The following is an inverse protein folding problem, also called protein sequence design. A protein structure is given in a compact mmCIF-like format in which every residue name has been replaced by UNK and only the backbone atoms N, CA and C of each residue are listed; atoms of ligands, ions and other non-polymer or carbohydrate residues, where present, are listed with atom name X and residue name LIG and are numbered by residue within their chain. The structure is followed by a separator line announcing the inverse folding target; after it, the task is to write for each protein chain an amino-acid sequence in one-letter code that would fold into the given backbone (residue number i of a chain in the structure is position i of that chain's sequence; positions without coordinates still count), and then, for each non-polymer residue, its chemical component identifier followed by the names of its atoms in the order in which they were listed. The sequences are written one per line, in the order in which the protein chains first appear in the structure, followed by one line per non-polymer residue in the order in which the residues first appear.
data_IF_402120079271
#
_entry.id   IF_402120079271
#
_cell.length_a   1.000
_cell.length_b   1.000
_cell.length_c   1.000
_cell.angle_alpha   90.00
_cell.angle_beta   90.00
_cell.angle_gamma   90.00
#
_symmetry.space_group_name_H-M   'P 1'
#
loop_
_entity.id
_entity.type
_entity.pdbx_description
1 polymer ?
#
# COMPACT_ATOMS: atom_id res chain seq x y z
N UNK A 1 13.22 8.55 -1.44
CA UNK A 1 14.39 8.35 -0.41
C UNK A 1 14.49 6.80 -0.47
N UNK A 2 16.22 6.70 -0.83
CA UNK A 2 16.68 5.23 -0.63
C UNK A 2 16.92 4.61 0.73
N UNK A 3 16.24 3.68 0.96
CA UNK A 3 16.18 3.42 2.64
C UNK A 3 17.37 2.54 2.26
N UNK A 4 18.05 1.88 1.25
CA UNK A 4 19.62 1.41 1.40
C UNK A 4 19.97 2.38 1.98
N UNK A 5 20.21 4.00 1.89
CA UNK A 5 21.32 4.74 2.18
C UNK A 5 21.36 4.65 4.20
N UNK A 6 19.87 4.42 4.42
CA UNK A 6 19.76 4.42 6.12
C UNK A 6 19.87 3.06 6.84
N UNK A 7 19.66 2.04 5.44
CA UNK A 7 19.70 0.75 6.44
C UNK A 7 20.79 -0.35 6.05
N UNK A 8 21.49 0.28 4.94
CA UNK A 8 23.03 -0.89 4.77
C UNK A 8 23.93 -0.10 5.79
N UNK A 9 24.51 -1.36 6.38
CA UNK A 9 26.04 -0.72 6.72
C UNK A 9 26.89 -0.93 6.28
N UNK A 10 27.28 -1.47 4.70
CA UNK A 10 27.89 -1.16 3.92
C UNK A 10 27.52 -0.39 2.63
N UNK A 11 26.77 0.92 2.74
CA UNK A 11 26.19 1.54 1.87
C UNK A 11 27.19 1.90 0.76
N UNK A 12 27.75 2.45 -0.16
CA UNK A 12 28.21 3.42 -1.26
C UNK A 12 26.95 3.53 -1.85
N UNK A 13 27.76 4.76 -3.13
CA UNK A 13 27.03 5.15 -3.92
C UNK A 13 26.51 3.99 -5.29
N UNK A 14 25.83 4.00 -5.39
CA UNK A 14 24.99 3.22 -6.34
C UNK A 14 24.96 1.71 -5.59
N UNK A 15 25.07 1.45 -4.51
CA UNK A 15 24.82 0.13 -3.43
C UNK A 15 23.75 -0.57 -3.69
N UNK A 16 22.28 0.29 -3.61
CA UNK A 16 20.93 -0.65 -3.85
C UNK A 16 20.92 -1.19 -5.18
N UNK A 17 21.63 -0.87 -6.25
CA UNK A 17 21.72 -1.57 -7.40
C UNK A 17 22.34 -3.44 -7.46
N UNK A 18 23.13 -3.62 -6.59
CA UNK A 18 23.65 -4.83 -6.19
C UNK A 18 23.21 -5.04 -4.83
N UNK A 19 22.81 -4.52 -3.84
CA UNK A 19 23.04 -4.60 -2.37
C UNK A 19 21.55 -5.97 -2.13
N UNK A 20 21.90 -6.98 -1.63
CA UNK A 20 21.12 -7.94 -0.92
C UNK A 20 20.00 -7.78 -0.04
N UNK A 21 21.08 -6.47 1.05
CA UNK A 21 20.31 -6.61 2.15
C UNK A 21 18.70 -5.61 1.17
N UNK A 22 19.32 -4.65 0.38
CA UNK A 22 18.22 -4.14 0.03
C UNK A 22 17.46 -4.68 -1.03
N UNK A 23 17.60 -5.78 -1.46
CA UNK A 23 16.69 -6.70 -2.06
C UNK A 23 15.68 -7.75 -0.83
N UNK A 24 16.26 -7.89 -0.40
CA UNK A 24 15.43 -8.01 0.84
C UNK A 24 14.32 -7.28 1.74
N UNK A 25 14.95 -6.35 1.57
CA UNK A 25 14.20 -5.20 2.47
C UNK A 25 13.19 -5.19 1.94
N UNK A 26 13.16 -5.17 -0.14
CA UNK A 26 12.39 -4.70 -1.13
C UNK A 26 11.38 -5.62 -0.78
N UNK A 27 12.05 -7.04 -0.46
CA UNK A 27 10.88 -7.88 -1.23
C UNK A 27 9.77 -8.12 0.25
N UNK A 28 10.09 -8.20 1.37
CA UNK A 28 9.65 -8.04 2.73
C UNK A 28 8.64 -6.52 2.64
N UNK A 29 8.91 -5.54 2.38
CA UNK A 29 8.20 -4.68 1.92
C UNK A 29 6.58 -4.65 0.74
N UNK A 30 7.13 -5.73 0.10
CA UNK A 30 6.16 -5.70 -1.04
C UNK A 30 5.28 -6.99 -0.54
N UNK A 31 5.65 -7.64 0.20
CA UNK A 31 4.72 -8.57 1.00
C UNK A 31 4.04 -7.89 1.82
N UNK A 32 4.01 -6.92 2.99
CA UNK A 32 3.75 -5.89 3.77
C UNK A 32 2.64 -5.38 3.04
N UNK A 33 2.58 -4.48 2.15
CA UNK A 33 1.95 -3.73 1.09
C UNK A 33 1.05 -4.39 0.20
N UNK A 34 1.41 -5.66 -0.06
CA UNK A 34 0.14 -6.87 -0.84
C UNK A 34 -0.86 -7.10 0.70
N UNK A 35 -0.45 -7.50 1.41
CA UNK A 35 -1.45 -7.39 2.84
C UNK A 35 -2.32 -6.27 2.97
N UNK A 36 -2.02 -5.01 2.70
CA UNK A 36 -2.13 -3.86 3.18
C UNK A 36 -3.34 -3.78 2.39
N UNK A 37 -2.85 -3.95 0.89
CA UNK A 37 -3.80 -3.95 -0.10
C UNK A 37 -5.13 -4.67 0.20
N UNK A 38 -5.15 -6.14 0.19
CA UNK A 38 -5.81 -6.90 0.74
C UNK A 38 -6.89 -6.32 1.29
N UNK A 39 -6.05 -6.08 2.85
CA UNK A 39 -7.03 -5.14 3.71
C UNK A 39 -8.31 -4.39 3.24
N UNK A 40 -7.19 -3.22 2.62
CA UNK A 40 -8.06 -1.97 1.86
C UNK A 40 -9.08 -2.82 1.37
N UNK A 41 -8.73 -3.35 0.38
CA UNK A 41 -9.66 -3.49 -1.12
C UNK A 41 -10.93 -4.16 -0.37
N UNK A 42 -10.69 -5.18 0.75
CA UNK A 42 -11.95 -5.90 1.40
C UNK A 42 -12.81 -5.08 2.12
N UNK A 43 -12.15 -3.76 2.64
CA UNK A 43 -12.84 -2.42 3.53
C UNK A 43 -13.98 -1.30 2.60
N UNK A 44 -13.09 -1.52 1.54
CA UNK A 44 -13.35 -0.36 0.65
C UNK A 44 -14.73 -0.92 -0.11
N UNK A 45 -15.00 -2.19 -0.86
CA UNK A 45 -15.51 -3.09 -1.30
C UNK A 45 -17.33 -3.12 -0.30
N UNK A 46 -16.73 -3.03 0.87
CA UNK A 46 -17.79 -3.32 1.84
C UNK A 46 -18.39 -2.30 2.58
N UNK A 47 -17.79 -1.17 2.64
CA UNK A 47 -18.17 -0.03 2.46
C UNK A 47 -18.72 1.17 1.17
N UNK A 48 -18.04 0.58 0.08
CA UNK A 48 -18.86 0.77 -1.29
C UNK A 48 -19.89 0.24 -1.20
N UNK A 49 -20.48 -0.82 -0.50
CA UNK A 49 -21.88 -1.82 -0.46
C UNK A 49 -22.46 -1.04 0.06
N UNK A 50 -22.54 -0.81 1.29
CA UNK A 50 -23.49 0.30 1.95
C UNK A 50 -23.68 1.46 1.91
N UNK A 51 -22.75 2.10 1.31
CA UNK A 51 -22.83 3.52 0.70
C UNK A 51 -23.92 3.22 -0.66
N UNK A 52 -23.85 2.54 -1.39
CA UNK A 52 -24.66 2.18 -2.98
C UNK A 52 -25.99 2.29 -2.14
N UNK A 53 -26.37 0.90 -1.19
CA UNK A 53 -27.18 0.86 -0.53
C UNK A 53 -28.33 1.87 0.18
N UNK A 54 -27.33 3.04 0.64
CA UNK A 54 -28.30 4.48 1.29
C UNK A 54 -28.13 5.17 0.10
N UNK A 55 -27.28 5.34 -0.86
CA UNK A 55 -28.03 6.50 -1.77
C UNK A 55 -28.92 5.87 -2.34
N UNK A 56 -29.17 4.23 -2.41
CA UNK A 56 -30.41 3.78 -3.33
C UNK A 56 -31.79 3.96 -2.44
N UNK A 57 -31.62 3.92 -1.34
CA UNK A 57 -32.78 4.37 -0.86
C UNK A 57 -33.34 5.64 -0.23
N UNK A 58 -32.25 7.16 -0.35
CA UNK A 58 -32.28 7.87 -0.17
C UNK A 58 -31.62 8.84 -1.82
N UNK A 59 -32.33 8.89 -2.99
CA UNK A 59 -32.07 9.69 -4.17
C UNK A 59 -32.00 10.96 -4.39
N UNK A 60 -32.65 11.12 -3.20
CA UNK A 60 -32.50 13.58 -2.62
C UNK A 60 -31.28 13.54 -2.40
N UNK A 61 -30.44 12.87 -1.90
CA UNK A 61 -29.01 13.62 -1.24
C UNK A 61 -27.70 13.22 -2.35
N UNK A 62 -28.55 13.68 -3.61
CA UNK A 62 -27.29 13.88 -4.72
C UNK A 62 -26.03 14.73 -4.00
N UNK A 63 -25.01 14.68 -3.35
CA UNK A 63 -24.14 15.78 -3.55
C UNK A 63 -23.29 16.90 -4.93
N UNK A 64 -24.29 17.74 -5.27
CA UNK A 64 -23.56 18.87 -6.18
C UNK A 64 -22.10 18.50 -6.60
#
# INVERSE_FOLDING_TARGET
MLPCQASCPRYREGCHKTCDSWKQFVRENQIEREKKKKYLAFHTERCGAVIRGCTRMMPSFGYH
#
